data_IF_869008458406
#
_entry.id   IF_869008458406
#
_cell.length_a   1.000
_cell.length_b   1.000
_cell.length_c   1.000
_cell.angle_alpha   90.00
_cell.angle_beta   90.00
_cell.angle_gamma   90.00
#
_symmetry.space_group_name_H-M   'P 1'
#
loop_
_entity.id
_entity.type
_entity.pdbx_description
1 polymer ?
#
# COMPACT_ATOMS: atom_id res chain seq x y z
N UNK A 1 16.63 121.81 -10.86
CA UNK A 1 16.52 120.38 -11.96
C UNK A 1 14.92 120.17 -12.13
N UNK A 2 15.02 120.53 -13.56
CA UNK A 2 13.20 120.81 -13.80
C UNK A 2 12.00 119.61 -13.49
N UNK A 3 11.32 120.07 -12.73
CA UNK A 3 10.29 119.06 -12.20
C UNK A 3 9.34 117.58 -13.28
N UNK A 4 10.14 117.95 -14.46
CA UNK A 4 10.14 117.54 -15.96
C UNK A 4 10.54 116.44 -15.61
N UNK A 5 11.79 116.34 -15.59
CA UNK A 5 12.85 115.57 -15.44
C UNK A 5 12.93 114.06 -14.28
N UNK A 6 12.32 113.93 -13.19
CA UNK A 6 11.48 114.18 -11.92
C UNK A 6 10.87 112.76 -12.00
N UNK A 7 9.30 113.22 -13.39
CA UNK A 7 8.34 112.80 -13.60
C UNK A 7 8.20 112.00 -14.38
N UNK A 8 9.48 111.89 -15.49
CA UNK A 8 10.14 110.80 -16.52
C UNK A 8 10.97 109.74 -15.62
N UNK A 9 11.61 110.15 -14.71
CA UNK A 9 12.37 108.82 -14.07
C UNK A 9 11.37 107.87 -13.22
N UNK A 10 10.70 108.65 -12.51
CA UNK A 10 9.35 107.70 -12.13
C UNK A 10 8.98 106.89 -12.51
N UNK A 11 8.39 107.59 -13.82
CA UNK A 11 7.48 106.67 -14.73
C UNK A 11 8.36 105.40 -15.46
N UNK A 12 9.62 105.31 -15.77
CA UNK A 12 10.94 105.02 -16.23
C UNK A 12 10.77 103.88 -14.99
N UNK A 13 11.04 103.75 -13.88
CA UNK A 13 11.16 103.18 -12.45
C UNK A 13 10.22 102.30 -12.37
N UNK A 14 8.86 103.12 -12.65
CA UNK A 14 7.32 101.78 -12.20
C UNK A 14 7.45 100.96 -13.56
N UNK A 15 7.70 101.50 -14.91
CA UNK A 15 7.65 100.73 -15.87
C UNK A 15 8.35 99.51 -15.94
N UNK A 16 9.86 99.89 -15.67
CA UNK A 16 10.96 98.66 -15.00
C UNK A 16 10.68 97.89 -13.56
N UNK A 17 10.00 98.26 -13.04
CA UNK A 17 9.25 97.91 -11.69
C UNK A 17 8.01 96.60 -12.04
N UNK A 18 7.30 97.30 -13.14
CA UNK A 18 6.19 96.95 -13.56
C UNK A 18 6.63 95.61 -14.85
N UNK A 19 7.51 95.75 -15.20
CA UNK A 19 8.00 94.87 -16.16
C UNK A 19 8.69 93.95 -15.46
N UNK A 20 9.17 94.10 -14.40
CA UNK A 20 9.97 93.02 -13.71
C UNK A 20 8.74 92.25 -12.81
N UNK A 21 8.09 92.89 -12.24
CA UNK A 21 6.82 91.86 -11.39
C UNK A 21 6.15 91.32 -12.30
N UNK A 22 5.78 91.65 -14.14
CA UNK A 22 5.25 91.07 -14.55
C UNK A 22 6.07 89.93 -15.32
N UNK A 23 7.20 90.08 -15.16
CA UNK A 23 8.16 88.85 -15.60
C UNK A 23 7.98 88.08 -14.48
N UNK A 24 8.53 88.16 -13.37
CA UNK A 24 8.19 86.89 -11.70
C UNK A 24 7.22 86.75 -11.74
N UNK A 25 5.77 87.32 -12.02
CA UNK A 25 4.70 86.46 -12.49
C UNK A 25 4.43 85.77 -13.43
N UNK A 26 4.98 86.32 -14.40
CA UNK A 26 5.05 85.13 -15.50
C UNK A 26 5.87 83.45 -14.92
N UNK A 27 6.97 83.88 -14.30
CA UNK A 27 8.37 82.88 -13.92
C UNK A 27 7.58 82.18 -12.57
N UNK A 28 6.99 82.70 -12.09
CA UNK A 28 6.11 82.15 -11.15
C UNK A 28 4.75 81.46 -11.35
N UNK A 29 4.32 81.63 -12.73
CA UNK A 29 3.34 80.32 -13.30
C UNK A 29 3.97 79.71 -13.66
N UNK A 30 4.99 79.77 -14.45
CA UNK A 30 5.48 78.65 -15.08
C UNK A 30 6.46 77.74 -13.88
N UNK A 31 6.96 77.91 -12.96
CA UNK A 31 7.29 77.28 -11.19
C UNK A 31 5.95 76.75 -10.87
N UNK A 32 4.76 77.28 -10.98
CA UNK A 32 3.66 76.65 -10.37
C UNK A 32 2.96 75.95 -11.19
N UNK A 33 3.07 75.57 -12.90
CA UNK A 33 2.89 74.93 -13.50
C UNK A 33 4.01 73.58 -13.68
N UNK A 34 4.79 73.49 -12.81
CA UNK A 34 5.42 72.40 -12.52
C UNK A 34 4.84 71.11 -11.77
N UNK A 35 3.20 70.86 -11.83
CA UNK A 35 2.62 69.78 -11.07
C UNK A 35 3.52 68.93 -10.34
N UNK A 36 3.24 68.60 -9.73
CA UNK A 36 4.01 67.43 -8.22
C UNK A 36 3.36 66.19 -8.98
N UNK A 37 3.96 65.81 -10.29
CA UNK A 37 3.49 64.67 -10.54
C UNK A 37 4.55 63.81 -9.59
N UNK A 38 4.41 62.97 -9.31
CA UNK A 38 5.05 61.49 -8.79
C UNK A 38 5.45 60.90 -9.90
N UNK A 39 6.65 60.33 -10.59
CA UNK A 39 6.82 60.02 -11.69
C UNK A 39 8.21 58.68 -11.04
N UNK A 40 8.15 57.76 -12.32
CA UNK A 40 8.66 56.72 -12.28
C UNK A 40 9.24 56.37 -13.49
N UNK A 41 10.42 55.62 -14.19
CA UNK A 41 10.78 55.34 -15.21
C UNK A 41 10.70 53.96 -15.41
N UNK A 42 10.55 53.69 -16.82
CA UNK A 42 10.48 52.16 -17.00
C UNK A 42 11.67 51.84 -17.42
N UNK A 43 12.06 51.04 -16.58
CA UNK A 43 13.48 50.42 -16.40
C UNK A 43 13.52 48.70 -16.62
N UNK A 44 14.35 48.52 -17.63
CA UNK A 44 14.49 46.65 -17.14
C UNK A 44 15.17 46.16 -16.35
N UNK A 45 14.40 45.02 -16.01
CA UNK A 45 15.11 44.32 -14.67
C UNK A 45 14.84 43.23 -14.47
N UNK A 46 15.01 42.46 -13.31
CA UNK A 46 14.41 40.82 -13.44
C UNK A 46 13.59 41.12 -12.18
N UNK A 47 12.20 40.18 -12.49
CA UNK A 47 10.89 40.69 -11.89
C UNK A 47 10.73 38.78 -11.62
N UNK A 48 10.77 38.38 -10.11
CA UNK A 48 10.56 37.70 -9.35
C UNK A 48 9.15 37.21 -8.93
N UNK A 49 8.26 36.58 -9.68
CA UNK A 49 6.79 36.21 -9.07
C UNK A 49 6.88 35.58 -7.74
N UNK A 50 6.10 36.07 -6.99
CA UNK A 50 6.24 34.85 -5.56
C UNK A 50 4.81 34.69 -4.81
N UNK A 51 4.72 33.36 -4.86
CA UNK A 51 3.27 33.38 -3.91
C UNK A 51 3.73 32.70 -2.70
N UNK A 52 3.37 34.16 -1.63
CA UNK A 52 3.75 33.86 -0.22
C UNK A 52 3.09 33.17 0.63
N UNK A 53 3.40 32.30 1.48
CA UNK A 53 2.42 31.45 2.67
C UNK A 53 3.28 31.81 3.87
N UNK A 54 2.70 30.98 4.83
CA UNK A 54 3.02 30.37 6.09
C UNK A 54 2.82 28.81 6.10
N UNK A 55 3.92 27.98 6.77
CA UNK A 55 4.00 26.82 6.85
C UNK A 55 4.49 25.98 8.28
N UNK A 56 4.16 24.98 8.02
CA UNK A 56 4.99 24.35 9.74
C UNK A 56 6.00 23.34 9.31
N UNK A 57 6.80 23.38 10.06
CA UNK A 57 8.33 22.41 10.11
C UNK A 57 7.67 20.97 10.50
N UNK A 58 8.19 20.14 10.17
CA UNK A 58 8.10 18.79 10.56
C UNK A 58 8.83 17.86 10.00
N UNK A 59 9.88 16.84 10.33
CA UNK A 59 10.69 15.86 10.55
C UNK A 59 9.88 14.80 9.11
N UNK A 60 10.64 14.16 8.02
CA UNK A 60 10.67 13.20 7.15
C UNK A 60 9.59 12.32 8.07
N UNK A 61 10.17 11.76 8.71
CA UNK A 61 9.62 10.52 9.25
C UNK A 61 9.52 10.91 10.81
N UNK A 62 8.42 10.37 11.25
CA UNK A 62 8.00 10.84 13.47
C UNK A 62 7.62 9.04 13.60
N UNK A 63 8.06 8.80 14.46
CA UNK A 63 7.50 8.17 15.44
C UNK A 63 7.31 8.03 16.88
N UNK A 64 6.23 8.02 17.28
CA UNK A 64 6.16 7.98 18.41
C UNK A 64 6.00 6.53 19.09
N UNK A 65 6.86 5.85 20.17
CA UNK A 65 7.25 4.55 20.26
C UNK A 65 6.36 4.05 21.82
N UNK A 66 5.67 3.26 21.92
CA UNK A 66 4.93 2.97 22.73
C UNK A 66 5.06 1.33 22.75
N UNK A 67 5.05 0.99 24.36
CA UNK A 67 5.36 -0.41 24.76
C UNK A 67 3.97 -1.19 24.61
N UNK A 68 4.56 -2.72 23.91
CA UNK A 68 3.83 -3.86 23.69
C UNK A 68 3.02 -4.11 24.89
N UNK A 69 3.83 -4.39 25.88
CA UNK A 69 3.87 -5.11 27.23
C UNK A 69 3.44 -4.41 28.53
N UNK A 70 3.48 -4.90 29.45
CA UNK A 70 3.27 -4.37 30.88
C UNK A 70 4.84 -4.95 31.34
N UNK A 71 5.49 -4.52 32.33
CA UNK A 71 6.61 -4.54 32.52
C UNK A 71 7.11 -3.12 33.83
N UNK A 72 8.30 -3.37 34.52
CA UNK A 72 9.10 -1.99 34.95
C UNK A 72 10.17 -1.77 33.84
N UNK A 73 10.38 -0.68 33.67
CA UNK A 73 11.59 -0.47 32.98
C UNK A 73 13.04 -0.39 33.66
N UNK A 74 13.81 -1.03 33.12
CA UNK A 74 14.98 -1.91 33.58
C UNK A 74 16.03 -0.54 33.41
N UNK A 75 16.64 -0.83 31.65
CA UNK A 75 17.37 0.19 31.58
C UNK A 75 16.81 0.65 30.22
N UNK A 76 17.60 2.45 30.03
CA UNK A 76 17.29 3.36 29.30
C UNK A 76 18.57 3.50 28.67
N UNK A 77 18.79 3.17 27.27
CA UNK A 77 20.27 3.49 26.83
C UNK A 77 20.55 4.23 25.82
N UNK A 78 19.62 5.51 25.80
CA UNK A 78 19.65 6.57 25.18
C UNK A 78 19.31 7.69 25.43
N UNK A 79 19.64 9.18 25.05
CA UNK A 79 19.60 9.58 25.67
C UNK A 79 18.60 11.27 24.78
N UNK A 80 17.85 12.27 25.03
CA UNK A 80 17.44 13.75 23.71
C UNK A 80 18.62 13.52 23.48
N UNK A 81 18.44 13.92 21.64
CA UNK A 81 19.34 14.18 21.21
C UNK A 81 20.29 13.31 20.51
N UNK A 82 20.64 12.11 20.95
CA UNK A 82 21.26 11.18 20.58
C UNK A 82 20.52 10.99 18.77
N UNK A 83 21.45 10.06 18.04
CA UNK A 83 21.19 9.82 16.94
C UNK A 83 21.23 7.75 17.28
N UNK A 84 20.20 7.50 16.37
CA UNK A 84 19.64 5.94 16.91
C UNK A 84 19.48 5.39 15.32
N UNK A 85 20.24 4.02 15.09
CA UNK A 85 20.00 3.33 13.96
C UNK A 85 18.46 2.30 13.80
N UNK A 86 18.36 2.00 12.74
CA UNK A 86 17.03 1.01 12.69
C UNK A 86 17.33 -0.51 13.57
N UNK A 87 16.19 -0.83 14.06
CA UNK A 87 16.45 -1.89 15.36
C UNK A 87 17.05 -1.55 16.53
N UNK A 88 17.57 -0.13 16.76
CA UNK A 88 18.64 -0.12 17.70
C UNK A 88 17.77 -0.43 18.88
N UNK A 89 17.78 -1.03 19.87
CA UNK A 89 17.24 -1.12 21.33
C UNK A 89 17.45 0.24 22.17
N UNK A 90 16.31 0.72 22.50
CA UNK A 90 16.38 2.35 23.02
C UNK A 90 16.12 1.87 24.57
N UNK A 91 15.25 0.79 25.10
CA UNK A 91 15.15 0.59 26.42
C UNK A 91 14.79 -0.92 26.44
N UNK A 92 15.27 -1.44 28.00
CA UNK A 92 14.60 -2.50 28.36
C UNK A 92 13.66 -2.87 29.42
N UNK A 93 13.23 -3.74 29.00
CA UNK A 93 12.02 -3.99 30.63
C UNK A 93 12.90 -5.34 31.45
N UNK A 94 12.80 -5.21 33.13
CA UNK A 94 13.08 -6.18 34.11
C UNK A 94 12.49 -7.40 33.70
N UNK A 95 12.95 -8.34 33.67
CA UNK A 95 12.65 -9.38 33.53
C UNK A 95 11.79 -10.05 34.55
N UNK A 96 12.09 -9.94 35.81
CA UNK A 96 11.25 -10.20 36.85
C UNK A 96 9.96 -9.59 36.97
N UNK A 97 10.00 -8.74 36.26
CA UNK A 97 8.22 -7.87 36.22
C UNK A 97 7.48 -8.08 34.49
N UNK A 98 7.94 -8.67 33.69
CA UNK A 98 7.17 -9.54 32.39
C UNK A 98 6.19 -10.14 33.05
N UNK A 99 5.13 -9.88 32.09
CA UNK A 99 3.70 -10.99 32.22
C UNK A 99 4.50 -12.23 31.95
N UNK A 100 3.65 -13.31 32.45
CA UNK A 100 4.10 -14.89 32.75
C UNK A 100 3.80 -15.45 31.22
N UNK A 101 3.29 -14.38 30.23
CA UNK A 101 2.62 -15.28 28.94
C UNK A 101 4.10 -14.91 28.13
N UNK A 102 5.19 -14.20 28.46
CA UNK A 102 6.23 -13.40 27.90
C UNK A 102 7.21 -14.91 28.38
N UNK A 103 7.47 -14.85 29.83
CA UNK A 103 8.44 -16.15 30.60
C UNK A 103 8.10 -17.14 30.37
N UNK A 104 6.89 -17.97 29.82
CA UNK A 104 6.61 -18.72 29.04
C UNK A 104 6.94 -19.26 27.54
N UNK A 105 6.89 -17.77 26.70
CA UNK A 105 7.32 -18.27 25.85
C UNK A 105 8.62 -18.43 25.49
N UNK A 106 9.37 -17.95 26.47
CA UNK A 106 10.95 -18.76 26.64
C UNK A 106 11.24 -20.03 26.19
N UNK A 107 10.38 -20.55 27.50
CA UNK A 107 10.12 -22.44 27.43
C UNK A 107 9.59 -22.82 26.15
N UNK A 108 8.45 -21.93 25.51
CA UNK A 108 7.80 -22.60 24.34
C UNK A 108 9.18 -22.23 23.18
N UNK A 109 9.79 -21.73 23.30
CA UNK A 109 10.75 -21.37 21.90
C UNK A 109 11.56 -22.44 22.12
N UNK A 110 12.16 -22.30 23.29
CA UNK A 110 12.91 -24.15 22.97
C UNK A 110 12.67 -24.70 22.87
N UNK A 111 11.40 -25.48 23.51
CA UNK A 111 10.35 -26.83 22.47
C UNK A 111 10.23 -26.39 21.45
N UNK A 112 9.60 -25.19 20.90
CA UNK A 112 9.59 -25.23 19.03
C UNK A 112 10.65 -25.28 18.81
N UNK A 113 11.78 -24.62 18.70
CA UNK A 113 13.15 -24.98 18.09
C UNK A 113 13.56 -26.75 18.71
N UNK A 114 13.58 -27.19 19.19
CA UNK A 114 13.26 -28.45 18.99
C UNK A 114 12.67 -29.14 18.16
N UNK A 115 11.22 -29.11 18.33
CA UNK A 115 10.64 -29.42 17.39
C UNK A 115 10.85 -29.53 15.83
N UNK A 116 11.32 -28.08 15.37
CA UNK A 116 11.85 -28.21 14.11
C UNK A 116 13.15 -29.19 13.97
N UNK A 117 14.33 -29.27 14.81
CA UNK A 117 15.36 -29.76 15.01
C UNK A 117 15.00 -31.12 14.36
N UNK A 118 14.22 -31.87 15.33
CA UNK A 118 13.47 -33.20 15.27
C UNK A 118 13.36 -33.31 13.98
N UNK A 119 12.25 -32.32 13.71
CA UNK A 119 11.60 -32.15 12.08
C UNK A 119 12.36 -32.77 10.98
N UNK A 120 13.54 -32.02 11.26
CA UNK A 120 14.51 -31.76 9.76
C UNK A 120 15.77 -32.93 9.80
N UNK A 121 15.71 -33.40 11.42
CA UNK A 121 16.70 -34.23 11.40
C UNK A 121 15.95 -35.42 11.89
N UNK A 122 15.03 -36.12 11.88
CA UNK A 122 14.43 -37.06 12.44
C UNK A 122 13.71 -38.18 10.68
N UNK A 123 14.82 -39.47 10.58
CA UNK A 123 14.03 -39.99 9.14
C UNK A 123 13.30 -40.87 10.04
N UNK A 124 12.76 -41.34 11.28
CA UNK A 124 11.96 -41.97 11.70
C UNK A 124 10.09 -42.07 11.13
N UNK A 125 9.51 -40.92 10.35
CA UNK A 125 8.11 -40.48 9.60
C UNK A 125 8.84 -40.66 7.98
N UNK A 126 9.76 -41.02 7.52
CA UNK A 126 9.94 -40.98 5.74
C UNK A 126 9.87 -42.62 6.03
N UNK A 127 10.45 -43.31 7.30
CA UNK A 127 10.77 -44.66 7.01
C UNK A 127 9.45 -45.59 7.41
N UNK A 128 8.72 -44.45 8.95
CA UNK A 128 7.56 -45.33 8.79
C UNK A 128 6.63 -45.37 7.40
N UNK A 129 6.65 -44.05 6.75
CA UNK A 129 5.71 -43.94 5.78
C UNK A 129 5.98 -45.41 4.72
N UNK A 130 7.22 -45.67 4.17
CA UNK A 130 7.56 -46.22 3.09
C UNK A 130 7.44 -48.06 4.19
N UNK A 131 7.32 -48.06 4.80
CA UNK A 131 7.01 -49.08 5.78
C UNK A 131 5.75 -49.51 5.62
N UNK A 132 4.81 -48.58 5.79
CA UNK A 132 3.48 -48.27 5.96
C UNK A 132 3.74 -48.89 4.02
N UNK A 133 3.85 -48.30 3.40
CA UNK A 133 3.58 -48.32 1.61
C UNK A 133 3.60 -49.73 1.28
N UNK A 134 5.06 -50.35 1.77
CA UNK A 134 5.04 -52.11 1.72
C UNK A 134 3.94 -52.78 1.92
N UNK A 135 3.55 -52.79 3.28
CA UNK A 135 2.57 -53.35 4.03
C UNK A 135 1.46 -53.11 3.33
N UNK A 136 0.90 -51.80 2.53
CA UNK A 136 -0.23 -51.36 1.83
C UNK A 136 -0.15 -52.05 0.29
N UNK A 137 1.46 -52.10 -0.33
CA UNK A 137 1.41 -52.87 -1.37
C UNK A 137 0.97 -54.43 -1.07
N UNK A 138 1.54 -54.95 -0.51
CA UNK A 138 1.21 -56.37 0.66
C UNK A 138 -0.37 -56.88 0.41
N UNK A 139 -0.70 -55.97 1.02
CA UNK A 139 -1.96 -56.30 1.23
C UNK A 139 -3.19 -56.07 0.02
N UNK A 140 -2.40 -55.56 -0.73
CA UNK A 140 -2.99 -54.91 -2.23
C UNK A 140 -2.85 -56.44 -3.01
N UNK A 141 -2.00 -56.67 -3.03
CA UNK A 141 -1.50 -58.48 -4.00
C UNK A 141 -2.39 -59.53 -3.23
N UNK A 142 -2.42 -59.80 -1.80
CA UNK A 142 -3.30 -60.48 -0.79
C UNK A 142 -4.45 -60.60 -1.80
N UNK A 143 -5.20 -59.44 -1.35
CA UNK A 143 -6.16 -58.94 -1.50
C UNK A 143 -6.77 -59.81 -2.66
N UNK A 144 -5.66 -59.22 -4.49
CA UNK A 144 -5.86 -59.47 -5.72
C UNK A 144 -5.41 -61.11 -5.86
N UNK A 145 -4.54 -61.44 -5.28
CA UNK A 145 -4.58 -62.75 -5.31
C UNK A 145 -5.71 -63.55 -5.14
N UNK A 146 -6.60 -63.43 -3.55
CA UNK A 146 -7.48 -64.08 -3.13
C UNK A 146 -8.47 -63.92 -3.90
N UNK A 147 -9.00 -62.25 -4.76
CA UNK A 147 -9.86 -62.63 -5.86
C UNK A 147 -9.55 -63.18 -6.97
N UNK A 148 -8.46 -63.49 -7.37
CA UNK A 148 -8.46 -63.92 -8.57
C UNK A 148 -8.59 -65.33 -8.38
N UNK A 149 -8.61 -66.10 -6.84
CA UNK A 149 -8.72 -67.86 -6.84
C UNK A 149 -10.33 -68.08 -6.66
N UNK A 150 -11.23 -66.50 -6.92
CA UNK A 150 -12.63 -66.57 -7.38
C UNK A 150 -12.74 -66.88 -9.09
N UNK A 151 -11.68 -66.44 -9.87
CA UNK A 151 -11.95 -66.73 -11.44
C UNK A 151 -11.52 -68.37 -11.76
N UNK A 152 -11.26 -69.24 -11.01
CA UNK A 152 -10.93 -70.60 -11.23
C UNK A 152 -12.23 -71.68 -11.13
N UNK A 153 -12.45 -71.89 -12.12
CA UNK A 153 -13.38 -73.38 -11.57
C UNK A 153 -12.85 -74.09 -10.35
N UNK A 154 -13.88 -74.05 -9.08
CA UNK A 154 -13.57 -74.61 -7.83
C UNK A 154 -13.11 -76.08 -8.00
N UNK A 155 -13.47 -76.76 -8.99
CA UNK A 155 -13.18 -78.16 -9.59
C UNK A 155 -12.47 -78.42 -10.61
N UNK A 156 -11.75 -79.36 -10.54
CA UNK A 156 -11.02 -79.38 -11.98
C UNK A 156 -12.15 -80.08 -13.10
N UNK A 157 -11.67 -80.22 -14.69
CA UNK A 157 -13.16 -80.11 -15.36
C UNK A 157 -12.99 -81.87 -15.19
N UNK A 158 -12.31 -82.70 -14.73
CA UNK A 158 -12.36 -84.05 -14.66
C UNK A 158 -12.92 -84.37 -13.60
N UNK A 159 -12.85 -83.83 -12.84
CA UNK A 159 -13.87 -83.93 -11.48
C UNK A 159 -15.11 -83.54 -12.17
N UNK A 160 -15.74 -82.89 -13.53
CA UNK A 160 -16.89 -82.73 -13.05
C UNK A 160 -17.57 -83.56 -14.13
N UNK A 161 -16.76 -83.67 -15.21
CA UNK A 161 -16.83 -85.35 -15.90
C UNK A 161 -16.74 -86.39 -15.36
N UNK A 162 -16.16 -86.55 -14.40
CA UNK A 162 -16.36 -88.06 -13.33
C UNK A 162 -18.31 -87.75 -13.01
N UNK A 163 -18.40 -86.43 -12.33
CA UNK A 163 -19.63 -86.44 -11.75
C UNK A 163 -20.86 -86.25 -12.77
N UNK A 164 -20.66 -85.91 -13.94
CA UNK A 164 -21.54 -85.71 -14.79
C UNK A 164 -21.66 -87.40 -15.63
N UNK A 165 -21.07 -88.31 -15.84
CA UNK A 165 -20.64 -89.65 -16.08
C UNK A 165 -21.36 -90.23 -15.30
N UNK A 166 -21.26 -90.34 -13.79
CA UNK A 166 -21.89 -90.58 -12.46
C UNK A 166 -23.27 -90.38 -12.81
N UNK A 167 -24.07 -89.50 -12.94
CA UNK A 167 -25.47 -88.98 -13.38
C UNK A 167 -25.78 -89.92 -14.02
N UNK A 168 -25.49 -89.61 -15.22
CA UNK A 168 -26.05 -90.44 -16.63
C UNK A 168 -26.15 -91.92 -16.35
N UNK A 169 -25.18 -92.56 -15.69
CA UNK A 169 -24.91 -93.58 -15.25
C UNK A 169 -25.81 -94.28 -14.25
N UNK A 170 -26.54 -93.20 -13.57
CA UNK A 170 -27.85 -93.26 -12.44
C UNK A 170 -28.83 -93.51 -13.17
N UNK A 171 -28.66 -92.56 -14.25
CA UNK A 171 -30.05 -92.28 -15.18
C UNK A 171 -30.52 -93.58 -15.94
N UNK A 172 -29.16 -94.22 -16.12
CA UNK A 172 -29.34 -95.69 -16.76
C UNK A 172 -30.38 -96.80 -15.88
N UNK A 173 -29.58 -96.44 -14.71
CA UNK A 173 -29.67 -97.50 -13.76
C UNK A 173 -31.38 -97.37 -13.48
N UNK A 174 -32.00 -95.91 -13.60
CA UNK A 174 -33.03 -95.49 -13.44
C UNK A 174 -34.08 -96.32 -14.65
N UNK A 175 -33.76 -96.32 -16.06
CA UNK A 175 -34.57 -96.91 -17.11
C UNK A 175 -34.34 -98.43 -17.41
N UNK A 176 -33.11 -98.60 -16.96
CA UNK A 176 -33.30 -100.31 -16.54
C UNK A 176 -34.03 -100.89 -15.41
N UNK A 177 -34.02 -100.17 -14.37
CA UNK A 177 -34.86 -100.53 -12.94
C UNK A 177 -36.82 -100.08 -13.25
N UNK A 178 -37.16 -99.54 -13.89
CA UNK A 178 -37.94 -98.93 -14.61
C UNK A 178 -38.52 -100.03 -15.35
N UNK A 179 -37.88 -100.79 -16.68
CA UNK A 179 -38.44 -101.61 -17.02
C UNK A 179 -38.92 -102.82 -16.37
N UNK A 180 -37.71 -103.33 -15.44
CA UNK A 180 -37.81 -104.65 -14.90
C UNK A 180 -39.23 -104.10 -14.14
N UNK A 181 -39.27 -102.94 -13.34
CA UNK A 181 -40.72 -102.92 -12.63
C UNK A 181 -42.26 -102.87 -13.70
N UNK A 182 -41.63 -102.65 -14.38
CA UNK A 182 -42.90 -102.73 -16.03
C UNK A 182 -43.70 -103.61 -16.08
N UNK A 183 -42.64 -105.39 -15.71
CA UNK A 183 -42.73 -106.41 -15.95
C UNK A 183 -43.52 -106.86 -14.83
N UNK A 184 -43.39 -106.19 -13.56
CA UNK A 184 -43.70 -106.68 -12.17
C UNK A 184 -44.97 -106.17 -11.78
N UNK A 185 -45.39 -104.51 -12.56
CA UNK A 185 -46.23 -103.63 -11.61
C UNK A 185 -47.65 -104.06 -11.57
N UNK A 186 -48.20 -105.17 -12.30
CA UNK A 186 -49.95 -105.93 -12.14
C UNK A 186 -49.40 -106.92 -11.65
N UNK A 187 -48.82 -107.27 -10.78
CA UNK A 187 -49.05 -108.14 -9.57
C UNK A 187 -49.06 -107.71 -8.64
N UNK A 188 -49.90 -108.45 -7.59
CA UNK A 188 -50.25 -107.90 -6.24
C UNK A 188 -49.34 -107.22 -5.59
N UNK A 189 -50.06 -105.74 -4.52
CA UNK A 189 -49.11 -105.39 -4.36
C UNK A 189 -48.20 -105.84 -3.00
N UNK A 190 -48.75 -107.10 -2.49
CA UNK A 190 -48.13 -108.27 -1.16
C UNK A 190 -46.95 -108.80 -2.15
N UNK A 191 -47.14 -108.95 -4.01
CA UNK A 191 -45.78 -109.81 -4.18
C UNK A 191 -44.57 -109.46 -3.82
N UNK A 192 -43.26 -110.25 -3.56
CA UNK A 192 -42.39 -110.20 -3.44
C UNK A 192 -41.54 -109.26 -4.03
N UNK A 193 -41.29 -110.05 -5.53
CA UNK A 193 -40.79 -109.84 -6.93
C UNK A 193 -41.00 -108.19 -7.57
N UNK A 194 -42.85 -107.58 -6.70
CA UNK A 194 -42.64 -106.28 -7.36
C UNK A 194 -42.42 -105.72 -6.14
N UNK A 195 -42.64 -105.76 -4.69
CA UNK A 195 -42.00 -105.45 -3.95
C UNK A 195 -40.18 -104.86 -3.77
N UNK A 196 -39.70 -105.96 -4.69
CA UNK A 196 -38.09 -105.87 -4.75
C UNK A 196 -37.96 -104.75 -5.67
N UNK A 197 -38.86 -104.74 -7.30
CA UNK A 197 -38.36 -104.09 -8.16
C UNK A 197 -38.52 -102.76 -7.98
N UNK A 198 -40.11 -102.44 -6.83
CA UNK A 198 -40.07 -100.79 -6.72
C UNK A 198 -39.21 -100.24 -5.87
N UNK A 199 -38.41 -101.36 -5.00
CA UNK A 199 -37.24 -100.79 -3.83
C UNK A 199 -36.03 -100.87 -4.95
N UNK A 200 -35.69 -101.40 -5.73
CA UNK A 200 -34.64 -100.85 -6.38
C UNK A 200 -34.60 -99.66 -7.57
N UNK A 201 -36.09 -100.03 -7.88
CA UNK A 201 -36.85 -98.63 -8.77
C UNK A 201 -36.29 -97.20 -8.00
N UNK A 202 -36.71 -97.02 -6.44
CA UNK A 202 -36.92 -96.36 -5.72
C UNK A 202 -35.55 -95.80 -5.26
N UNK A 203 -34.77 -97.04 -4.67
CA UNK A 203 -33.11 -96.69 -4.25
C UNK A 203 -32.26 -96.34 -6.07
N UNK A 204 -32.70 -96.70 -7.40
CA UNK A 204 -32.02 -95.91 -8.61
C UNK A 204 -32.35 -94.53 -8.03
N UNK A 205 -33.98 -94.37 -8.32
CA UNK A 205 -34.02 -92.89 -8.43
C UNK A 205 -33.17 -92.09 -7.03
N UNK A 206 -33.94 -92.41 -5.81
CA UNK A 206 -32.34 -91.59 -4.82
C UNK A 206 -31.65 -91.53 -5.29
N UNK A 207 -30.45 -92.73 -5.57
CA UNK A 207 -29.25 -92.32 -6.40
C UNK A 207 -28.74 -91.51 -7.59
N UNK A 208 -29.82 -91.06 -8.38
CA UNK A 208 -29.62 -90.21 -9.31
C UNK A 208 -29.61 -89.04 -8.56
N UNK A 209 -30.84 -88.97 -8.17
CA UNK A 209 -31.02 -87.31 -7.17
C UNK A 209 -29.88 -87.02 -6.64
N UNK A 210 -28.84 -87.99 -5.86
CA UNK A 210 -27.99 -87.73 -5.38
C UNK A 210 -26.48 -87.20 -6.39
N UNK A 211 -26.73 -88.14 -7.11
CA UNK A 211 -25.44 -87.66 -8.28
C UNK A 211 -25.78 -86.51 -8.60
N UNK A 212 -27.47 -86.28 -9.19
CA UNK A 212 -27.50 -84.72 -9.66
C UNK A 212 -26.96 -83.33 -8.74
N UNK A 213 -27.42 -84.04 -7.45
CA UNK A 213 -27.37 -82.86 -6.50
C UNK A 213 -25.78 -82.28 -6.23
N UNK A 214 -24.78 -84.03 -6.55
CA UNK A 214 -23.46 -83.38 -6.88
C UNK A 214 -23.47 -82.86 -7.78
N UNK A 215 -23.44 -83.55 -9.19
CA UNK A 215 -23.04 -82.27 -10.32
C UNK A 215 -23.48 -80.91 -10.21
N UNK A 216 -24.46 -80.84 -9.83
CA UNK A 216 -25.02 -79.16 -9.50
C UNK A 216 -23.92 -78.39 -8.49
N UNK A 217 -23.87 -78.99 -7.40
CA UNK A 217 -22.70 -78.31 -6.68
C UNK A 217 -21.41 -78.07 -7.19
N UNK A 218 -20.80 -78.94 -7.76
CA UNK A 218 -19.04 -79.34 -8.82
C UNK A 218 -19.99 -78.29 -9.92
N UNK A 219 -20.80 -77.69 -10.24
CA UNK A 219 -21.30 -76.98 -11.54
C UNK A 219 -21.45 -75.37 -10.58
N UNK A 220 -22.21 -75.53 -9.67
CA UNK A 220 -21.63 -73.99 -8.96
C UNK A 220 -21.24 -73.37 -9.03
N UNK A 221 -20.99 -71.93 -9.38
CA UNK A 221 -19.47 -71.53 -9.20
C UNK A 221 -19.70 -70.60 -8.05
N UNK A 222 -18.27 -69.50 -7.80
CA UNK A 222 -18.34 -69.23 -6.69
C UNK A 222 -19.08 -68.34 -6.04
N UNK A 223 -19.94 -67.89 -4.79
CA UNK A 223 -20.48 -67.28 -4.05
C UNK A 223 -20.64 -65.89 -4.54
N UNK A 224 -21.79 -65.15 -5.38
CA UNK A 224 -21.72 -64.14 -5.72
C UNK A 224 -21.72 -62.90 -4.58
N UNK A 225 -21.97 -63.08 -3.10
CA UNK A 225 -21.57 -62.59 -1.95
C UNK A 225 -20.06 -62.46 -2.10
N UNK A 226 -19.20 -63.84 -1.92
CA UNK A 226 -17.75 -63.96 -1.29
C UNK A 226 -17.22 -63.03 -2.82
N UNK A 227 -17.56 -63.20 -4.18
CA UNK A 227 -17.34 -62.09 -5.50
C UNK A 227 -16.99 -60.97 -4.98
N UNK A 228 -18.42 -60.14 -4.27
CA UNK A 228 -19.03 -58.86 -3.62
C UNK A 228 -17.71 -58.63 -3.13
N UNK A 229 -17.15 -59.55 -1.78
CA UNK A 229 -16.92 -59.29 -0.61
C UNK A 229 -15.27 -59.12 -0.99
N UNK A 230 -14.87 -60.10 -1.92
CA UNK A 230 -13.47 -59.93 -2.60
C UNK A 230 -12.89 -58.17 -3.42
N UNK A 231 -14.08 -58.31 -3.99
CA UNK A 231 -14.28 -57.12 -5.03
C UNK A 231 -13.86 -55.69 -3.62
N UNK A 232 -15.06 -55.92 -2.75
CA UNK A 232 -14.91 -54.92 -1.93
C UNK A 232 -13.51 -54.32 -1.08
N UNK A 233 -12.86 -55.80 -0.55
CA UNK A 233 -11.45 -56.00 0.38
C UNK A 233 -10.55 -55.21 -0.88
N UNK A 234 -10.67 -55.31 -2.61
CA UNK A 234 -9.04 -54.94 -3.92
C UNK A 234 -9.80 -53.48 -3.40
N UNK A 235 -11.17 -52.95 -3.34
CA UNK A 235 -10.93 -51.17 -3.74
C UNK A 235 -10.59 -50.64 -2.00
N UNK A 236 -10.97 -51.52 -1.28
CA UNK A 236 -10.18 -51.09 0.25
C UNK A 236 -8.76 -51.15 0.13
N UNK A 237 -8.22 -52.08 -0.23
CA UNK A 237 -6.91 -52.44 -0.03
C UNK A 237 -6.45 -51.29 -0.92
N UNK A 238 -6.64 -50.94 -2.24
CA UNK A 238 -5.73 -50.13 -3.35
C UNK A 238 -6.28 -48.90 -3.16
N UNK A 239 -7.11 -48.15 -1.92
CA UNK A 239 -7.36 -47.19 -1.22
C UNK A 239 -6.02 -46.72 -0.70
N UNK A 240 -6.07 -48.12 0.17
CA UNK A 240 -5.13 -48.06 1.57
C UNK A 240 -3.39 -47.53 0.92
N UNK A 241 -2.83 -48.88 -0.27
CA UNK A 241 -1.86 -47.99 -1.01
C UNK A 241 -1.94 -47.02 -1.86
N UNK A 242 -2.95 -46.13 -1.94
CA UNK A 242 -2.81 -44.72 -2.63
C UNK A 242 -2.61 -43.90 -1.21
N UNK A 243 -2.91 -44.25 -0.42
CA UNK A 243 -2.87 -43.19 0.99
C UNK A 243 -1.57 -43.42 1.35
N UNK A 244 -1.27 -44.66 1.56
CA UNK A 244 0.21 -44.79 1.94
C UNK A 244 1.33 -44.62 0.60
N UNK A 245 1.18 -44.64 -0.19
CA UNK A 245 1.90 -43.93 -1.45
C UNK A 245 1.88 -42.57 -1.32
N UNK A 246 0.39 -41.97 -0.98
CA UNK A 246 0.94 -40.16 -0.98
C UNK A 246 1.45 -39.70 0.13
N UNK A 247 1.01 -40.47 1.42
CA UNK A 247 2.47 -40.11 2.45
C UNK A 247 3.66 -40.19 2.57
N UNK A 248 3.59 -41.61 1.73
CA UNK A 248 5.78 -41.95 1.42
C UNK A 248 6.16 -40.29 0.43
N UNK A 249 5.37 -40.48 -0.86
CA UNK A 249 5.65 -39.08 -1.82
C UNK A 249 5.97 -37.89 -1.22
N UNK A 250 5.15 -37.80 0.14
CA UNK A 250 5.08 -36.57 0.85
C UNK A 250 6.55 -36.40 1.41
N UNK A 251 7.15 -37.81 2.09
CA UNK A 251 8.03 -37.56 2.97
C UNK A 251 8.98 -37.91 2.58
N UNK A 252 9.61 -38.91 1.26
CA UNK A 252 10.51 -39.28 0.96
C UNK A 252 11.82 -38.38 0.65
N UNK A 253 11.69 -37.14 0.42
CA UNK A 253 12.40 -35.95 -0.21
C UNK A 253 12.69 -35.27 1.41
N UNK A 254 12.61 -35.47 2.75
CA UNK A 254 12.43 -34.72 3.85
C UNK A 254 11.33 -34.63 4.11
N UNK A 255 11.11 -33.71 5.59
CA UNK A 255 9.97 -33.45 6.04
C UNK A 255 8.96 -32.62 5.26
N UNK A 256 7.71 -32.59 5.49
CA UNK A 256 6.92 -31.54 4.75
C UNK A 256 7.65 -29.96 4.68
N UNK A 257 7.22 -29.86 3.41
CA UNK A 257 7.74 -28.16 3.34
C UNK A 257 6.79 -27.08 4.54
N UNK A 258 5.21 -27.74 4.04
CA UNK A 258 4.18 -27.39 5.45
C UNK A 258 4.33 -26.87 6.38
N UNK A 259 5.06 -28.03 7.36
CA UNK A 259 5.14 -28.66 8.90
C UNK A 259 5.95 -28.10 9.18
N UNK A 260 7.60 -28.00 8.08
CA UNK A 260 8.58 -26.87 8.63
C UNK A 260 8.26 -25.51 8.46
N UNK A 261 7.15 -25.28 7.88
CA UNK A 261 7.01 -23.87 8.01
C UNK A 261 6.23 -23.25 8.67
N UNK A 262 5.14 -24.49 9.51
CA UNK A 262 4.49 -24.01 10.51
C UNK A 262 5.08 -24.15 12.01
N UNK A 263 6.71 -24.39 11.64
CA UNK A 263 7.39 -25.05 13.21
C UNK A 263 7.80 -23.46 12.72
N UNK A 264 8.70 -22.73 11.69
CA UNK A 264 9.28 -21.75 11.63
C UNK A 264 8.31 -20.66 11.87
N UNK A 265 6.89 -20.87 11.30
CA UNK A 265 5.98 -19.34 11.91
C UNK A 265 5.91 -19.52 13.09
N UNK A 266 5.79 -20.46 13.75
CA UNK A 266 5.55 -20.73 15.80
C UNK A 266 7.08 -19.99 15.95
N UNK A 267 8.31 -20.57 15.56
CA UNK A 267 9.37 -19.48 16.25
C UNK A 267 8.99 -18.25 15.98
N UNK A 268 8.70 -18.03 14.98
CA UNK A 268 8.81 -16.43 14.97
C UNK A 268 8.04 -15.73 15.59
N UNK A 269 7.06 -15.98 16.00
CA UNK A 269 5.93 -15.52 17.17
C UNK A 269 6.17 -15.57 18.20
N UNK A 270 6.99 -16.92 18.77
CA UNK A 270 7.46 -16.76 20.07
C UNK A 270 8.96 -15.51 19.87
N UNK A 271 9.59 -15.33 19.30
CA UNK A 271 10.78 -14.96 19.30
C UNK A 271 10.10 -13.10 19.48
N UNK A 272 8.97 -12.72 18.28
CA UNK A 272 8.62 -11.48 18.82
C UNK A 272 7.77 -11.33 19.75
N UNK A 273 7.47 -11.79 20.13
CA UNK A 273 6.81 -12.62 22.22
C UNK A 273 7.57 -11.96 22.73
N UNK A 274 8.90 -12.12 22.87
CA UNK A 274 10.16 -12.24 23.56
C UNK A 274 10.85 -10.70 22.89
N UNK A 275 11.31 -10.36 22.21
CA UNK A 275 11.30 -9.34 21.84
C UNK A 275 10.39 -8.00 22.61
N UNK A 276 9.57 -7.91 21.94
CA UNK A 276 8.22 -6.78 23.16
C UNK A 276 8.83 -6.35 24.28
N UNK A 277 9.80 -6.89 24.92
CA UNK A 277 10.43 -6.52 26.19
C UNK A 277 11.43 -5.66 25.86
N UNK A 278 11.92 -5.45 24.72
CA UNK A 278 12.98 -4.58 23.84
C UNK A 278 12.19 -3.26 23.12
N UNK A 279 11.97 -2.00 23.52
CA UNK A 279 11.39 -1.29 22.73
C UNK A 279 12.30 -0.70 21.68
N UNK A 280 12.50 -0.86 20.36
CA UNK A 280 13.37 -0.43 19.06
C UNK A 280 12.96 0.47 18.49
N UNK A 281 14.09 1.32 18.18
CA UNK A 281 13.69 2.42 16.95
C UNK A 281 13.72 1.86 15.82
N UNK A 282 11.88 2.05 14.57
CA UNK A 282 11.44 1.83 13.34
C UNK A 282 12.47 2.01 12.45
N UNK A 283 13.49 3.04 12.36
CA UNK A 283 14.30 3.84 11.40
C UNK A 283 15.22 4.67 12.14
N UNK A 284 16.03 4.92 10.79
CA UNK A 284 17.62 5.76 11.90
C UNK A 284 17.12 7.09 12.19
N UNK A 285 17.04 7.47 13.36
CA UNK A 285 16.41 9.05 13.68
C UNK A 285 17.44 9.43 14.79
N UNK A 286 16.69 10.76 15.25
CA UNK A 286 16.94 11.58 16.51
C UNK A 286 15.88 11.48 17.47
N UNK A 287 16.46 10.77 18.73
CA UNK A 287 15.64 10.91 19.90
C UNK A 287 15.33 12.27 20.77
N UNK A 288 14.00 12.81 20.29
CA UNK A 288 13.40 13.69 20.68
C UNK A 288 12.93 13.89 21.47
N UNK A 289 12.08 12.85 22.27
CA UNK A 289 11.82 12.77 23.42
C UNK A 289 11.37 11.79 24.33
N UNK A 290 12.21 11.45 25.44
CA UNK A 290 12.01 10.71 26.51
C UNK A 290 11.07 10.61 27.55
N UNK A 291 10.03 10.04 27.39
CA UNK A 291 9.25 10.35 29.21
C UNK A 291 8.98 9.19 29.93
N UNK A 292 9.91 8.40 29.55
CA UNK A 292 9.65 6.86 30.63
C UNK A 292 11.17 7.08 31.67
N UNK A 293 11.44 7.05 32.74
CA UNK A 293 12.54 6.35 33.65
C UNK A 293 12.70 4.90 33.59
N UNK A 294 14.30 5.16 33.98
CA UNK A 294 14.10 3.37 34.92
C UNK A 294 13.48 3.59 35.98
N UNK A 295 12.82 2.27 36.63
CA UNK A 295 12.14 2.12 37.61
C UNK A 295 10.63 2.20 37.05
N UNK A 296 10.13 2.90 36.52
CA UNK A 296 8.50 3.21 35.78
C UNK A 296 7.70 1.70 35.63
N UNK A 297 6.98 1.72 35.98
CA UNK A 297 6.06 0.69 35.50
C UNK A 297 5.22 1.20 33.95
N UNK A 298 5.47 0.41 33.51
CA UNK A 298 4.68 0.39 31.98
C UNK A 298 3.30 -0.43 31.70
N UNK A 299 2.88 -0.16 30.46
CA UNK A 299 1.58 -0.90 30.35
C UNK A 299 1.47 -0.71 28.57
N UNK A 300 0.47 -1.61 27.93
CA UNK A 300 0.43 -1.84 26.65
C UNK A 300 0.08 -0.23 26.37
N UNK A 301 0.78 0.20 25.12
CA UNK A 301 0.36 1.68 24.71
C UNK A 301 0.85 3.09 25.60
N UNK A 302 1.70 2.65 26.54
CA UNK A 302 2.17 3.50 27.28
C UNK A 302 3.48 4.29 26.15
N UNK A 303 3.25 5.75 26.28
CA UNK A 303 4.57 6.16 25.11
C UNK A 303 5.86 6.59 25.70
N UNK A 304 6.80 6.15 25.35
CA UNK A 304 8.33 6.18 26.07
C UNK A 304 9.13 7.14 25.34
N UNK A 305 9.09 6.99 24.09
CA UNK A 305 10.02 7.86 23.52
C UNK A 305 9.16 8.58 21.82
N UNK A 306 9.57 9.53 21.43
CA UNK A 306 9.89 10.06 20.24
C UNK A 306 11.08 10.24 19.45
N UNK A 307 11.30 9.64 18.26
CA UNK A 307 11.93 9.58 17.31
C UNK A 307 11.31 10.28 16.14
N UNK A 308 12.27 11.79 15.38
CA UNK A 308 11.94 11.61 13.90
C UNK A 308 13.57 11.85 13.19
N UNK A 309 13.18 12.05 12.01
CA UNK A 309 14.21 11.98 11.33
C UNK A 309 14.48 13.20 10.88
N UNK A 310 15.69 13.93 11.23
CA UNK A 310 15.42 15.03 11.34
C UNK A 310 16.81 15.25 10.03
N UNK A 311 16.88 14.42 9.28
CA UNK A 311 17.97 14.65 8.40
C UNK A 311 17.61 15.17 6.68
N UNK A 312 16.20 14.91 6.88
CA UNK A 312 15.25 16.27 5.90
C UNK A 312 14.32 16.73 6.43
N UNK A 313 13.94 18.12 6.64
CA UNK A 313 13.01 18.30 7.32
C UNK A 313 12.45 19.21 6.17
N UNK A 314 10.72 19.05 6.54
CA UNK A 314 9.81 19.27 5.06
C UNK A 314 9.22 20.89 5.55
N UNK A 315 8.58 21.17 5.05
CA UNK A 315 7.57 22.70 5.41
C UNK A 315 6.01 22.23 4.87
N UNK A 316 5.19 22.24 5.85
CA UNK A 316 3.75 21.90 5.26
C UNK A 316 3.42 23.33 5.20
N UNK A 317 3.17 24.14 3.89
CA UNK A 317 2.45 25.25 3.56
C UNK A 317 0.44 25.00 2.99
N UNK A 318 -0.08 25.23 3.38
CA UNK A 318 -1.73 26.00 2.81
C UNK A 318 -1.95 26.89 1.88
N UNK A 319 -1.88 26.41 0.18
CA UNK A 319 -2.06 27.33 -0.38
C UNK A 319 -3.09 27.73 -1.01
N UNK A 320 -3.90 29.12 -1.13
CA UNK A 320 -5.27 28.95 -1.61
C UNK A 320 -5.61 28.79 -3.33
N UNK A 321 -6.63 28.63 -3.46
CA UNK A 321 -7.05 27.36 -4.69
C UNK A 321 -6.79 28.48 -5.65
N UNK A 322 -6.69 30.30 -5.70
CA UNK A 322 -6.29 31.62 -6.75
C UNK A 322 -4.96 31.09 -7.11
N UNK A 323 -4.15 30.18 -6.32
CA UNK A 323 -2.85 30.44 -6.27
C UNK A 323 -2.07 28.88 -6.64
N UNK A 324 -2.95 28.05 -6.36
CA UNK A 324 -2.51 26.57 -6.69
C UNK A 324 -1.61 26.32 -8.17
N UNK A 325 -2.48 26.76 -9.40
CA UNK A 325 -2.16 26.67 -10.15
C UNK A 325 -0.56 27.04 -11.02
N UNK A 326 -0.74 27.42 -10.12
CA UNK A 326 1.22 28.50 -10.41
C UNK A 326 2.36 28.12 -9.78
N UNK A 327 1.85 26.69 -9.15
CA UNK A 327 2.46 26.11 -8.43
C UNK A 327 3.07 24.94 -8.93
N UNK A 328 4.59 24.62 -8.97
CA UNK A 328 4.75 22.90 -9.75
C UNK A 328 5.89 22.95 -8.96
N UNK A 329 6.03 21.45 -8.84
CA UNK A 329 7.23 20.44 -8.33
C UNK A 329 9.03 21.20 -8.60
N UNK A 330 9.22 21.54 -8.26
CA UNK A 330 10.78 21.67 -8.54
C UNK A 330 11.12 23.19 -8.45
N UNK A 331 10.15 24.06 -7.81
CA UNK A 331 10.55 25.25 -7.89
C UNK A 331 11.07 25.82 -6.41
N UNK A 332 12.10 26.96 -7.07
CA UNK A 332 12.91 26.94 -5.76
C UNK A 332 11.96 28.00 -4.50
N UNK A 333 12.57 28.04 -3.41
CA UNK A 333 11.73 28.28 -2.17
C UNK A 333 12.51 29.13 -1.26
N UNK A 334 12.29 30.54 -0.96
CA UNK A 334 12.97 30.89 -0.18
C UNK A 334 11.84 31.09 1.34
N UNK A 335 12.45 30.79 2.11
CA UNK A 335 12.01 30.73 3.63
C UNK A 335 12.59 31.40 4.51
N UNK A 336 11.57 31.76 5.70
CA UNK A 336 12.63 32.44 6.64
C UNK A 336 11.73 32.05 8.24
N UNK A 337 12.49 32.25 9.18
CA UNK A 337 11.80 31.70 10.71
C UNK A 337 11.60 32.84 11.71
N UNK A 338 10.55 33.30 12.40
CA UNK A 338 10.70 34.24 13.05
C UNK A 338 11.77 33.88 14.51
N UNK A 339 12.09 32.78 14.40
CA UNK A 339 12.89 32.54 15.51
C UNK A 339 14.41 32.52 15.30
N UNK A 340 14.72 32.53 13.91
CA UNK A 340 15.95 32.75 13.39
C UNK A 340 15.98 34.24 12.60
N UNK A 341 16.87 34.69 13.01
CA UNK A 341 16.18 36.53 12.68
C UNK A 341 17.49 36.47 11.55
N UNK A 342 18.62 35.88 11.95
CA UNK A 342 19.94 36.27 10.58
C UNK A 342 20.23 35.64 9.08
N UNK A 343 18.92 34.74 9.07
CA UNK A 343 19.38 34.07 8.13
C UNK A 343 17.98 33.86 7.28
N UNK A 344 18.60 33.30 6.17
CA UNK A 344 17.24 33.28 5.27
C UNK A 344 17.62 31.61 4.28
N UNK A 345 16.48 30.55 4.71
CA UNK A 345 16.88 28.89 3.88
C UNK A 345 16.44 28.73 2.49
N UNK A 346 17.01 27.57 1.73
CA UNK A 346 16.38 27.62 1.17
C UNK A 346 15.74 26.36 0.76
N UNK A 347 14.70 26.08 0.04
CA UNK A 347 13.76 24.79 -0.18
C UNK A 347 13.41 24.87 -1.65
N UNK A 348 13.11 23.65 -2.10
CA UNK A 348 12.40 23.24 -3.31
C UNK A 348 10.87 22.59 -2.66
N UNK A 349 10.19 23.16 -4.03
CA UNK A 349 8.69 22.04 -4.42
C UNK A 349 8.58 20.39 -4.19
N UNK A 350 8.71 19.52 -3.61
CA UNK A 350 8.69 18.20 -3.42
C UNK A 350 7.35 17.81 -4.30
N UNK A 351 5.92 18.19 -3.10
CA UNK A 351 4.83 17.51 -3.77
C UNK A 351 3.93 19.07 -3.39
N UNK A 352 2.79 18.72 -4.47
CA UNK A 352 1.77 19.66 -4.37
C UNK A 352 0.40 18.30 -4.16
N UNK A 353 -0.38 18.96 -3.19
CA UNK A 353 -1.79 18.05 -3.29
C UNK A 353 -2.42 18.47 -4.35
N UNK A 354 -3.17 17.16 -4.87
CA UNK A 354 -4.44 17.35 -5.91
C UNK A 354 -5.80 17.39 -5.38
N UNK A 355 -5.89 17.82 -4.20
CA UNK A 355 -7.35 17.76 -3.29
C UNK A 355 -7.27 18.58 -2.30
N UNK A 356 -7.91 19.38 -2.38
CA UNK A 356 -8.06 20.88 -1.53
C UNK A 356 -9.00 20.26 -0.26
N UNK A 357 -8.27 20.85 0.70
CA UNK A 357 -9.11 21.25 2.07
C UNK A 357 -9.74 21.97 2.25
N UNK A 358 -10.81 22.07 3.30
CA UNK A 358 -11.67 23.06 3.01
C UNK A 358 -11.70 23.72 4.96
N UNK A 359 -10.95 24.98 4.98
CA UNK A 359 -11.11 25.66 6.26
C UNK A 359 -11.59 26.41 6.60
N UNK A 360 -12.63 26.91 7.45
CA UNK A 360 -13.36 27.95 7.45
C UNK A 360 -14.13 28.84 6.31
N UNK A 361 -14.46 27.78 4.90
CA UNK A 361 -14.98 28.23 3.84
C UNK A 361 -14.13 28.64 2.90
N UNK A 362 -12.65 28.54 3.15
CA UNK A 362 -11.69 28.62 2.27
C UNK A 362 -10.81 27.19 1.46
N UNK A 363 -11.10 27.44 0.58
CA UNK A 363 -10.21 25.91 0.18
C UNK A 363 -8.89 25.94 -0.47
N UNK A 364 -8.41 25.30 0.55
CA UNK A 364 -6.88 25.39 0.45
C UNK A 364 -6.27 24.05 0.30
N UNK A 365 -5.09 24.38 -0.77
CA UNK A 365 -4.24 22.90 -1.13
C UNK A 365 -2.89 22.96 0.15
N UNK A 366 -2.13 21.57 0.19
CA UNK A 366 -1.29 21.60 1.18
C UNK A 366 0.08 21.30 -0.21
N UNK A 367 0.89 21.78 0.15
CA UNK A 367 1.83 22.11 -0.35
C UNK A 367 3.00 21.55 0.06
N UNK A 368 4.32 20.53 0.00
CA UNK A 368 5.76 20.10 0.91
C UNK A 368 6.49 20.72 0.29
N UNK A 369 7.66 21.18 1.14
CA UNK A 369 8.61 22.06 0.71
C UNK A 369 10.13 21.18 1.44
N UNK A 370 10.91 20.44 0.85
CA UNK A 370 12.18 20.23 1.17
C UNK A 370 12.88 21.49 1.57
N UNK A 371 13.47 21.62 3.04
CA UNK A 371 14.17 22.79 3.45
C UNK A 371 16.12 21.68 2.64
N UNK A 372 16.66 22.36 1.80
CA UNK A 372 17.91 21.76 1.57
C UNK A 372 19.01 21.91 2.37
N UNK A 373 18.88 23.45 3.01
CA UNK A 373 20.34 23.80 3.66
C UNK A 373 19.80 24.12 5.50
N UNK A 374 19.10 23.22 5.93
CA UNK A 374 18.43 22.97 7.09
C UNK A 374 19.65 22.91 8.41
N UNK A 375 19.60 23.58 9.14
CA UNK A 375 21.05 23.40 10.29
C UNK A 375 19.94 22.57 11.15
N UNK A 376 20.63 22.92 12.44
CA UNK A 376 20.41 22.47 14.05
C UNK A 376 19.54 23.54 14.41
N UNK A 377 19.54 24.81 14.08
CA UNK A 377 18.96 25.88 14.26
C UNK A 377 17.52 25.70 14.10
N UNK A 378 16.83 24.62 12.97
CA UNK A 378 15.60 24.55 12.57
C UNK A 378 14.99 23.79 13.23
N UNK A 379 13.59 23.56 13.82
CA UNK A 379 13.34 22.46 14.59
C UNK A 379 11.80 22.37 14.42
N UNK A 380 11.81 21.09 13.80
CA UNK A 380 9.80 20.63 13.79
C UNK A 380 9.47 21.24 15.03
N UNK A 381 8.00 21.68 13.96
CA UNK A 381 6.98 22.46 14.89
C UNK A 381 7.37 24.24 15.12
N UNK A 382 8.10 24.44 14.46
CA UNK A 382 8.31 25.93 13.88
C UNK A 382 7.54 26.28 12.98
N UNK A 383 6.94 27.75 12.95
CA UNK A 383 6.74 28.53 11.67
C UNK A 383 7.60 29.35 10.78
N UNK A 384 6.95 28.60 9.80
CA UNK A 384 7.97 29.39 8.77
C UNK A 384 7.30 30.02 7.37
N UNK A 385 8.27 31.26 7.48
CA UNK A 385 7.78 32.40 6.36
C UNK A 385 7.80 31.99 4.47
N UNK A 386 6.84 31.23 3.82
CA UNK A 386 7.49 30.90 2.64
C UNK A 386 7.00 31.78 1.42
N UNK A 387 7.94 31.99 0.45
CA UNK A 387 7.86 32.63 -0.29
C UNK A 387 8.84 31.51 -1.28
N UNK A 388 7.46 31.00 -2.52
CA UNK A 388 7.60 30.25 -3.41
C UNK A 388 7.81 30.76 -4.94
N UNK A 389 8.78 30.93 -5.70
CA UNK A 389 9.05 31.43 -6.55
C UNK A 389 8.42 30.68 -7.92
N UNK A 390 7.52 31.67 -8.33
CA UNK A 390 6.74 30.91 -9.25
C UNK A 390 6.81 31.07 -10.33
N UNK A 391 7.34 32.06 -10.59
CA UNK A 391 8.00 33.16 -12.23
C UNK A 391 9.06 33.94 -11.92
N UNK A 392 10.24 33.61 -13.00
CA UNK A 392 10.91 34.46 -12.18
C UNK A 392 11.53 35.07 -14.45
N UNK A 393 11.39 36.25 -13.75
CA UNK A 393 12.03 36.98 -15.95
C UNK A 393 12.76 37.58 -15.69
N UNK A 394 13.81 37.55 -16.15
CA UNK A 394 15.06 38.03 -16.61
C UNK A 394 14.97 39.49 -17.72
N UNK A 395 15.44 40.73 -17.62
CA UNK A 395 15.90 41.62 -18.75
C UNK A 395 13.81 42.05 -19.29
N UNK A 396 12.85 41.95 -18.61
CA UNK A 396 11.61 42.34 -19.07
C UNK A 396 11.18 44.16 -18.03
N UNK A 397 10.52 44.50 -19.03
CA UNK A 397 10.59 46.16 -18.52
C UNK A 397 8.89 45.83 -17.56
N UNK A 398 9.62 46.71 -16.57
CA UNK A 398 9.24 46.79 -15.22
C UNK A 398 8.36 48.17 -15.35
N UNK A 399 7.08 48.08 -15.15
CA UNK A 399 6.40 49.43 -14.45
C UNK A 399 5.98 49.18 -12.63
N UNK A 400 5.71 50.24 -11.81
CA UNK A 400 5.04 50.40 -10.79
C UNK A 400 4.20 49.75 -10.75
N UNK A 401 3.57 48.62 -10.08
CA UNK A 401 2.22 48.55 -9.83
C UNK A 401 1.47 49.64 -9.88
N UNK A 402 1.59 50.66 -8.49
CA UNK A 402 0.83 52.15 -8.49
C UNK A 402 1.30 53.05 -9.80
N UNK A 403 1.46 52.88 -11.04
CA UNK A 403 1.71 53.23 -12.48
C UNK A 403 0.38 53.01 -13.07
N UNK A 404 -0.30 51.30 -12.89
CA UNK A 404 -1.47 50.86 -13.49
C UNK A 404 -2.84 51.49 -12.95
N UNK A 405 -3.38 51.42 -13.60
CA UNK A 405 -5.03 52.13 -13.44
C UNK A 405 -5.60 51.24 -14.66
N UNK A 406 -6.90 51.61 -14.59
CA UNK A 406 -8.15 51.41 -15.18
C UNK A 406 -8.67 51.98 -15.70
N UNK A 407 -8.57 52.20 -16.97
CA UNK A 407 -10.12 53.43 -17.62
C UNK A 407 -10.97 52.57 -18.60
N UNK A 408 -12.05 52.57 -18.73
CA UNK A 408 -12.62 52.02 -19.46
C UNK A 408 -12.92 50.83 -20.06
N UNK A 409 -12.59 50.16 -18.51
CA UNK A 409 -12.45 48.40 -18.90
C UNK A 409 -10.78 47.84 -19.22
N UNK A 410 -10.06 48.90 -19.41
CA UNK A 410 -8.69 48.62 -20.14
C UNK A 410 -7.50 48.72 -19.00
N UNK A 411 -6.10 48.20 -18.46
CA UNK A 411 -5.54 48.65 -17.95
C UNK A 411 -4.55 50.01 -19.32
N UNK A 412 -3.63 51.00 -18.49
CA UNK A 412 -4.04 52.11 -18.56
C UNK A 412 -2.31 52.12 -17.97
N UNK A 413 -1.51 53.29 -18.83
CA UNK A 413 -0.42 53.56 -17.55
C UNK A 413 -0.08 55.23 -18.30
N UNK A 414 -0.22 56.28 -17.55
CA UNK A 414 0.12 57.41 -17.67
C UNK A 414 1.23 58.00 -18.01
N UNK A 415 1.83 58.23 -19.40
CA UNK A 415 3.10 58.31 -19.70
C UNK A 415 3.70 59.69 -20.36
N UNK A 416 4.48 60.56 -19.36
CA UNK A 416 4.63 62.20 -19.32
C UNK A 416 5.32 62.10 -20.68
N UNK A 417 4.38 62.92 -21.31
CA UNK A 417 5.08 63.20 -22.88
C UNK A 417 4.89 65.09 -23.03
N UNK A 418 5.90 65.33 -23.51
CA UNK A 418 6.21 67.10 -23.13
C UNK A 418 5.23 68.04 -21.68
N UNK A 419 5.55 67.02 -20.73
CA UNK A 419 4.52 67.69 -19.74
C UNK A 419 3.46 67.33 -18.92
N UNK A 420 2.92 66.89 -20.21
CA UNK A 420 1.34 66.56 -19.95
C UNK A 420 1.15 64.61 -20.22
N UNK A 421 0.37 64.19 -19.29
CA UNK A 421 -0.37 62.56 -18.52
C UNK A 421 -0.91 62.19 -20.06
N UNK A 422 -0.68 61.20 -20.46
CA UNK A 422 -0.67 61.06 -21.86
C UNK A 422 -1.01 59.57 -21.00
N UNK A 423 -2.74 59.03 -21.29
CA UNK A 423 -2.82 57.69 -21.23
C UNK A 423 -2.61 56.64 -22.40
N UNK A 424 -2.12 55.94 -21.93
CA UNK A 424 -1.57 54.50 -23.07
C UNK A 424 -2.26 53.52 -22.47
N UNK A 425 -2.57 52.71 -23.45
CA UNK A 425 -3.65 51.57 -23.18
C UNK A 425 -1.87 50.26 -22.63
N UNK A 426 -1.94 49.68 -22.17
CA UNK A 426 -0.70 48.60 -21.91
C UNK A 426 -1.89 47.33 -21.08
N UNK A 427 -0.56 45.80 -21.99
CA UNK A 427 -0.85 44.95 -21.64
C UNK A 427 0.00 44.28 -20.68
N UNK A 428 0.11 43.50 -19.35
CA UNK A 428 0.73 43.15 -18.03
C UNK A 428 0.34 41.94 -18.31
N UNK A 429 1.99 41.39 -17.81
CA UNK A 429 2.42 40.23 -17.80
C UNK A 429 2.63 39.91 -16.22
N UNK A 430 2.96 39.04 -16.00
CA UNK A 430 3.52 39.08 -14.74
C UNK A 430 3.79 40.09 -13.65
N UNK A 431 3.42 39.62 -12.60
CA UNK A 431 3.18 40.42 -11.51
C UNK A 431 3.44 40.03 -10.39
N UNK A 432 4.56 41.10 -9.41
CA UNK A 432 4.94 41.28 -8.15
C UNK A 432 4.41 42.30 -7.41
N UNK A 433 4.85 42.21 -5.84
CA UNK A 433 4.16 43.32 -5.49
C UNK A 433 4.12 44.23 -5.28
N UNK A 434 5.54 44.83 -6.43
CA UNK A 434 5.84 46.25 -6.21
C UNK A 434 5.81 46.50 -7.66
N UNK A 435 6.07 45.85 -8.85
CA UNK A 435 6.26 46.12 -10.53
C UNK A 435 5.41 45.00 -10.79
N UNK A 436 5.13 45.19 -12.07
CA UNK A 436 4.35 44.37 -12.72
C UNK A 436 5.39 44.50 -14.34
N UNK A 437 5.49 43.28 -14.95
CA UNK A 437 5.90 43.13 -16.13
C UNK A 437 4.88 44.12 -17.14
N UNK A 438 5.80 44.80 -17.94
CA UNK A 438 4.66 45.39 -19.20
C UNK A 438 5.11 44.28 -20.09
N UNK A 439 4.30 43.90 -21.45
CA UNK A 439 4.52 43.25 -22.39
C UNK A 439 4.76 44.33 -23.60
N UNK A 440 5.12 43.95 -24.78
CA UNK A 440 5.33 44.26 -26.01
C UNK A 440 4.46 45.39 -26.18
N UNK A 441 4.72 46.92 -26.15
CA UNK A 441 3.89 47.81 -26.64
C UNK A 441 4.36 49.29 -26.82
N UNK A 442 3.55 50.13 -26.75
CA UNK A 442 3.39 51.30 -27.09
C UNK A 442 4.34 52.15 -26.30
N UNK A 443 4.41 51.57 -25.39
CA UNK A 443 5.78 52.21 -24.13
C UNK A 443 6.88 51.49 -23.78
N UNK A 444 8.06 52.15 -24.06
CA UNK A 444 9.25 51.74 -23.97
C UNK A 444 9.98 51.95 -22.69
N UNK A 445 11.21 51.47 -22.71
CA UNK A 445 12.26 51.89 -21.56
C UNK A 445 12.89 52.94 -22.06
N UNK A 446 12.99 53.78 -20.48
CA UNK A 446 12.82 55.25 -20.59
C UNK A 446 12.15 56.00 -20.12
N UNK A 447 10.58 55.58 -20.92
CA UNK A 447 9.51 56.50 -20.56
C UNK A 447 9.53 56.98 -18.92
N UNK A 448 8.72 57.66 -18.82
CA UNK A 448 8.69 58.59 -17.39
C UNK A 448 7.02 58.31 -17.75
N UNK A 449 6.39 57.77 -16.54
CA UNK A 449 5.24 57.57 -15.97
C UNK A 449 5.04 57.88 -14.78
N UNK A 450 3.47 58.85 -15.16
CA UNK A 450 2.99 59.49 -13.72
C UNK A 450 2.03 58.32 -12.81
N UNK A 451 2.65 58.41 -11.26
CA UNK A 451 2.40 57.55 -10.49
C UNK A 451 1.12 58.15 -9.74
N UNK A 452 0.77 59.33 -10.10
CA UNK A 452 -0.35 59.96 -9.49
C UNK A 452 -1.21 61.07 -10.51
N UNK A 453 -1.90 60.58 -11.39
CA UNK A 453 -2.06 61.46 -12.65
C UNK A 453 -3.47 62.02 -11.86
N UNK A 454 -3.58 62.72 -12.64
CA UNK A 454 -4.75 63.97 -12.39
C UNK A 454 -6.28 63.41 -12.50
N UNK A 455 -7.68 63.37 -11.50
CA UNK A 455 -8.69 62.66 -12.00
C UNK A 455 -9.69 63.19 -13.05
N UNK A 456 -9.13 64.11 -13.70
CA UNK A 456 -10.23 64.63 -14.49
C UNK A 456 -8.87 64.70 -15.77
N UNK A 457 -8.96 64.34 -16.84
CA UNK A 457 -8.13 65.10 -18.03
C UNK A 457 -9.43 65.67 -18.68
N UNK A 458 -9.02 66.52 -19.09
CA UNK A 458 -10.12 67.91 -20.24
C UNK A 458 -9.19 66.93 -21.48
N UNK A 459 -10.37 66.77 -22.31
CA UNK A 459 -9.83 66.73 -23.36
C UNK A 459 -9.71 68.01 -24.21
N UNK A 460 -8.65 67.79 -25.03
CA UNK A 460 -7.83 69.07 -25.80
C UNK A 460 -8.92 69.45 -26.72
N UNK A 461 -10.22 68.94 -26.92
CA UNK A 461 -10.83 68.69 -28.21
C UNK A 461 -12.35 70.07 -28.02
N UNK A 462 -11.47 71.14 -27.00
CA UNK A 462 -12.69 72.43 -27.00
C UNK A 462 -12.29 73.97 -27.24
N UNK A 463 -11.27 73.84 -27.68
CA UNK A 463 -10.56 75.02 -27.78
C UNK A 463 -10.52 76.03 -29.15
N UNK A 464 -11.66 75.25 -30.07
CA UNK A 464 -11.92 76.27 -30.93
C UNK A 464 -12.83 76.15 -31.26
N UNK A 465 -13.56 76.79 -31.11
CA UNK A 465 -14.88 76.70 -31.45
C UNK A 465 -15.85 78.36 -31.15
N UNK A 466 -15.47 79.01 -31.14
CA UNK A 466 -16.79 80.34 -32.03
C UNK A 466 -15.31 81.89 -31.55
#
# INVERSE_FOLDING_TARGET
>A
MKRKTIITLIVILALLVGGYLLVRYIQQQKASAGSEYQTAVVERGSLTAIVGATGTVHANQSATLAWETSGRVSTIDVAVDDQVTADQVLATLAQDSLSQSIILAEADLIAARRSLDNLLNSNTAAAQAQLALVNAQESFDDASQSRANYDYNLYTADTIEIARTTYYLALDKINKYEEIYENFKDKPEDDPLRAQAANNLANARQNADQAYDNLNYLLGGPDPFDISVADANIALSEARLADAQREWDRLKNGPDPDDVRSAEVRIAALEAALDSKNLRAPFAATVTEVKSLPGDMVNPGTVSFRIDDLSHLLVDVDIPEVDINRIQIGQAVNLSFDAITDRQYTGEVIEVARVGSTAQGVVNFKVTIELTDADEAVRPGMTAAVNIIVEQLDDVLLVPNRAVRSSGGQRVVYVLRLGIPTPVPVEIGATSDLVSELLPGEVKEGDVLVLNPPTQIIPADGMFGR
#
